data_IF_563434845820
#
_entry.id   IF_563434845820
#
_cell.length_a   1.000
_cell.length_b   1.000
_cell.length_c   1.000
_cell.angle_alpha   90.00
_cell.angle_beta   90.00
_cell.angle_gamma   90.00
#
_symmetry.space_group_name_H-M   'P 1'
#
loop_
_entity.id
_entity.type
_entity.pdbx_description
1 polymer ?
#
# COMPACT_ATOMS: atom_id res chain seq x y z
N UNK A 1 -10.24 24.29 -7.91
CA UNK A 1 -10.00 22.72 -9.18
C UNK A 1 -8.63 23.02 -9.48
N UNK A 2 -7.64 24.48 -9.31
CA UNK A 2 -6.53 24.14 -9.73
C UNK A 2 -6.09 23.71 -8.20
N UNK A 3 -6.19 24.16 -7.40
CA UNK A 3 -5.47 23.89 -6.21
C UNK A 3 -5.69 22.10 -5.46
N UNK A 4 -6.59 21.83 -6.39
CA UNK A 4 -6.55 20.21 -5.92
C UNK A 4 -5.86 19.51 -7.41
N UNK A 5 -5.83 20.08 -8.45
CA UNK A 5 -4.51 19.19 -9.37
C UNK A 5 -3.62 19.54 -8.80
N UNK A 6 -2.88 20.78 -7.82
CA UNK A 6 -1.59 20.89 -7.70
C UNK A 6 -1.43 19.96 -5.98
N UNK A 7 -2.20 19.91 -5.44
CA UNK A 7 -2.31 18.87 -4.42
C UNK A 7 -2.19 17.40 -4.68
N UNK A 8 -2.77 16.77 -6.17
CA UNK A 8 -2.19 15.52 -6.33
C UNK A 8 -1.52 15.55 -7.08
N UNK A 9 -1.01 16.55 -7.48
CA UNK A 9 0.49 16.35 -8.10
C UNK A 9 1.40 16.43 -7.56
N UNK A 10 1.59 17.38 -6.03
CA UNK A 10 2.44 17.36 -4.86
C UNK A 10 2.42 15.88 -3.89
N UNK A 11 1.02 14.89 -4.15
CA UNK A 11 1.09 13.69 -3.24
C UNK A 11 1.73 13.01 -4.23
N UNK A 12 1.65 12.81 -5.43
CA UNK A 12 2.19 11.49 -6.49
C UNK A 12 3.64 11.87 -7.14
N UNK A 13 3.32 13.34 -7.38
CA UNK A 13 4.95 13.97 -8.41
C UNK A 13 6.24 13.48 -7.85
N UNK A 14 6.50 13.26 -6.51
CA UNK A 14 7.82 13.10 -5.39
C UNK A 14 8.14 11.81 -6.20
N UNK A 15 6.95 10.65 -5.82
CA UNK A 15 7.02 9.37 -6.61
C UNK A 15 7.17 8.82 -8.10
N UNK A 16 6.46 9.83 -8.55
CA UNK A 16 7.14 9.71 -10.28
C UNK A 16 8.61 10.21 -10.38
N UNK A 17 9.05 10.88 -9.90
CA UNK A 17 10.38 12.03 -10.08
C UNK A 17 11.33 11.09 -9.76
N UNK A 18 11.44 10.42 -8.35
CA UNK A 18 12.08 8.94 -8.05
C UNK A 18 12.02 8.06 -8.72
N UNK A 19 10.93 7.33 -9.58
CA UNK A 19 11.10 6.36 -10.47
C UNK A 19 12.23 6.72 -11.43
N UNK A 20 11.70 8.12 -12.22
CA UNK A 20 12.41 8.78 -13.24
C UNK A 20 13.55 8.61 -12.91
N UNK A 21 14.14 9.21 -12.22
CA UNK A 21 15.92 9.55 -11.60
C UNK A 21 16.62 7.83 -11.43
N UNK A 22 15.57 7.13 -11.03
CA UNK A 22 16.11 5.38 -10.83
C UNK A 22 16.62 5.07 -12.34
N UNK A 23 15.73 5.19 -12.70
CA UNK A 23 15.68 4.75 -14.73
C UNK A 23 16.80 5.06 -15.41
N UNK A 24 17.08 6.52 -15.18
CA UNK A 24 17.97 7.53 -15.44
C UNK A 24 19.38 7.49 -15.11
N UNK A 25 19.78 7.01 -14.02
CA UNK A 25 20.88 6.36 -13.46
C UNK A 25 21.41 5.04 -13.85
N UNK A 26 19.80 4.29 -14.13
CA UNK A 26 20.34 2.88 -14.77
C UNK A 26 20.83 3.19 -16.02
N UNK A 27 20.15 4.25 -16.88
CA UNK A 27 20.57 4.09 -18.45
C UNK A 27 21.74 4.68 -18.54
N UNK A 28 22.15 5.92 -17.49
CA UNK A 28 23.64 6.60 -17.38
C UNK A 28 24.77 5.38 -16.98
N UNK A 29 24.39 4.26 -16.84
CA UNK A 29 25.31 3.09 -16.31
C UNK A 29 25.42 3.12 -14.61
N UNK A 30 24.83 3.91 -13.93
CA UNK A 30 25.80 4.23 -12.77
C UNK A 30 24.99 3.25 -11.61
N UNK A 31 23.85 2.85 -12.17
CA UNK A 31 23.17 1.46 -11.43
C UNK A 31 23.01 0.32 -12.27
N UNK A 32 23.87 -0.64 -11.82
CA UNK A 32 23.94 -1.96 -12.32
C UNK A 32 22.77 -3.21 -12.09
N UNK A 33 22.60 -3.52 -13.00
CA UNK A 33 21.81 -4.64 -12.70
C UNK A 33 21.64 -5.45 -11.76
N UNK A 34 23.26 -5.92 -10.92
CA UNK A 34 23.18 -6.25 -9.63
C UNK A 34 23.30 -5.12 -8.27
N UNK A 35 23.48 -4.24 -8.49
CA UNK A 35 23.37 -3.53 -7.59
C UNK A 35 21.62 -3.15 -7.46
N UNK A 36 20.54 -2.87 -8.36
CA UNK A 36 19.36 -3.08 -8.61
C UNK A 36 18.83 -4.62 -7.70
N UNK A 37 19.19 -5.49 -8.02
CA UNK A 37 18.92 -6.82 -7.60
C UNK A 37 19.21 -6.94 -5.56
N UNK A 38 20.16 -6.53 -6.09
CA UNK A 38 20.84 -6.70 -4.49
C UNK A 38 19.93 -5.18 -3.54
N UNK A 39 19.99 -4.00 -3.94
CA UNK A 39 18.68 -3.47 -3.42
C UNK A 39 17.59 -3.25 -3.25
N UNK A 40 16.86 -4.36 -4.18
CA UNK A 40 15.82 -5.09 -4.14
C UNK A 40 15.62 -6.01 -3.15
N UNK A 41 16.69 -6.58 -2.47
CA UNK A 41 16.39 -7.51 -1.52
C UNK A 41 16.53 -6.87 -0.17
N UNK A 42 17.69 -5.85 -0.24
CA UNK A 42 17.92 -5.22 1.23
C UNK A 42 16.62 -4.54 1.12
N UNK A 43 15.73 -3.79 0.53
CA UNK A 43 14.89 -2.80 0.60
C UNK A 43 13.28 -4.04 1.38
N UNK A 44 13.06 -5.33 0.90
CA UNK A 44 12.70 -6.03 1.10
C UNK A 44 12.81 -6.72 2.65
N UNK A 45 13.99 -7.05 2.66
CA UNK A 45 13.99 -7.97 3.82
C UNK A 45 14.31 -7.50 5.15
N UNK A 46 15.04 -5.89 5.03
CA UNK A 46 15.65 -4.83 6.00
C UNK A 46 14.60 -3.54 6.13
N UNK A 47 14.61 -3.01 5.26
CA UNK A 47 13.65 -1.22 5.17
C UNK A 47 12.48 -1.58 5.32
N UNK A 48 11.56 -2.63 4.58
CA UNK A 48 10.22 -2.74 4.45
C UNK A 48 9.76 -3.42 5.76
N UNK A 49 10.59 -4.38 6.68
CA UNK A 49 10.17 -4.81 7.60
C UNK A 49 10.38 -3.58 8.80
N UNK A 50 11.43 -2.89 8.76
CA UNK A 50 11.39 -1.80 9.67
C UNK A 50 10.46 -0.85 9.74
N UNK A 51 9.98 -0.76 8.39
CA UNK A 51 9.22 0.32 7.96
C UNK A 51 8.08 -0.03 8.54
N UNK A 52 7.26 -1.62 8.73
CA UNK A 52 6.03 -2.00 9.23
C UNK A 52 6.04 -2.22 10.56
N UNK A 53 6.86 -2.47 11.01
CA UNK A 53 7.34 -2.83 12.27
C UNK A 53 6.92 -1.46 13.51
N UNK A 54 7.49 -0.22 13.04
CA UNK A 54 7.59 0.67 13.36
C UNK A 54 5.62 1.61 13.32
N UNK A 55 5.45 1.42 12.08
CA UNK A 55 3.94 1.88 11.76
C UNK A 55 3.16 1.16 12.55
N UNK A 56 2.98 0.12 13.11
CA UNK A 56 2.72 -1.24 13.85
C UNK A 56 2.52 -0.37 15.29
N UNK A 57 3.62 -0.17 16.00
CA UNK A 57 3.96 0.08 16.93
C UNK A 57 3.84 1.63 17.12
N UNK A 58 3.28 2.34 16.30
CA UNK A 58 3.07 3.97 16.66
C UNK A 58 1.81 4.34 16.50
N UNK A 59 0.90 3.29 16.52
CA UNK A 59 -0.28 3.60 16.68
C UNK A 59 -0.49 3.79 18.11
N UNK A 60 -1.20 5.17 18.37
CA UNK A 60 -2.03 5.90 19.13
C UNK A 60 -3.39 5.04 19.88
N UNK A 61 -3.94 5.28 20.65
CA UNK A 61 -4.33 4.08 21.31
C UNK A 61 -6.03 4.50 21.20
N UNK A 62 -6.80 3.04 21.46
CA UNK A 62 -7.64 2.82 20.42
C UNK A 62 -9.00 3.52 21.17
N UNK A 63 -9.12 4.28 21.69
CA UNK A 63 -9.87 5.14 22.47
C UNK A 63 -11.60 6.00 21.51
N UNK A 64 -10.69 6.59 20.79
CA UNK A 64 -11.22 7.48 19.77
C UNK A 64 -11.80 6.49 18.23
N UNK A 65 -11.43 4.98 18.10
CA UNK A 65 -11.90 4.82 17.03
C UNK A 65 -13.41 4.73 16.57
N UNK A 66 -13.35 4.96 15.42
CA UNK A 66 -14.94 4.81 14.53
C UNK A 66 -14.76 3.17 13.95
N UNK A 67 -14.98 2.60 14.87
CA UNK A 67 -15.02 1.18 14.56
C UNK A 67 -15.56 0.48 13.33
N UNK A 68 -17.50 1.06 13.19
CA UNK A 68 -18.12 1.10 11.84
C UNK A 68 -17.23 1.66 10.63
N UNK A 69 -16.01 2.56 10.74
CA UNK A 69 -15.82 2.89 9.60
C UNK A 69 -14.37 2.09 9.16
N UNK A 70 -13.52 1.58 10.29
CA UNK A 70 -12.82 0.61 10.25
C UNK A 70 -13.29 -0.75 9.65
N UNK A 71 -14.30 -1.42 9.84
CA UNK A 71 -15.05 -2.49 9.57
C UNK A 71 -15.17 -2.74 8.16
N UNK A 72 -15.88 -1.17 7.78
CA UNK A 72 -16.16 -0.90 6.95
C UNK A 72 -15.12 -1.00 5.24
N UNK A 73 -13.77 -0.14 5.80
CA UNK A 73 -12.53 -0.37 4.87
C UNK A 73 -12.25 -1.95 4.77
N UNK A 74 -12.08 -2.33 6.03
CA UNK A 74 -11.82 -3.87 6.22
C UNK A 74 -12.27 -4.68 5.19
N UNK A 75 -13.74 -4.69 5.08
CA UNK A 75 -14.42 -5.70 4.39
C UNK A 75 -14.60 -5.35 2.91
N UNK A 76 -14.57 -3.87 2.58
CA UNK A 76 -14.59 -3.48 1.52
C UNK A 76 -13.09 -4.25 0.70
N UNK A 77 -11.76 -3.93 1.42
CA UNK A 77 -10.85 -4.38 1.24
C UNK A 77 -10.70 -6.02 0.77
N UNK A 78 -11.08 -6.68 1.59
CA UNK A 78 -12.20 -8.18 1.48
C UNK A 78 -12.54 -8.14 -0.13
N UNK A 79 -14.11 -7.34 0.09
CA UNK A 79 -14.52 -7.46 -1.30
C UNK A 79 -13.68 -7.12 -2.89
N UNK A 80 -12.74 -6.32 -2.44
CA UNK A 80 -12.32 -5.97 -3.78
C UNK A 80 -11.17 -6.73 -3.96
N UNK A 81 -10.49 -7.96 -2.92
CA UNK A 81 -9.73 -9.14 -3.03
C UNK A 81 -10.41 -10.42 -4.02
N UNK A 82 -11.34 -10.17 -3.54
CA UNK A 82 -12.31 -11.33 -3.97
C UNK A 82 -12.79 -11.13 -5.40
N UNK A 83 -12.93 -10.27 -5.54
CA UNK A 83 -13.84 -10.07 -7.18
C UNK A 83 -12.02 -9.55 -8.13
N UNK A 84 -10.74 -9.46 -7.26
CA UNK A 84 -9.71 -9.19 -7.90
C UNK A 84 -9.22 -10.53 -8.58
N UNK A 85 -9.43 -11.33 -7.27
CA UNK A 85 -9.01 -13.07 -7.60
C UNK A 85 -9.49 -13.29 -9.10
N UNK A 86 -10.83 -13.30 -9.08
CA UNK A 86 -11.54 -13.49 -10.61
C UNK A 86 -11.03 -12.62 -11.58
N UNK A 87 -11.04 -11.27 -11.40
CA UNK A 87 -10.51 -10.77 -12.43
C UNK A 87 -8.69 -11.12 -13.16
N UNK A 88 -8.13 -11.21 -12.13
CA UNK A 88 -6.85 -11.85 -12.69
C UNK A 88 -6.78 -12.99 -13.44
N UNK A 89 -7.40 -14.24 -13.16
CA UNK A 89 -7.73 -15.38 -13.89
C UNK A 89 -8.10 -15.01 -15.21
N UNK A 90 -9.25 -14.24 -15.23
CA UNK A 90 -9.42 -13.81 -16.53
C UNK A 90 -8.76 -12.60 -17.40
N UNK A 91 -7.75 -11.94 -16.98
CA UNK A 91 -7.39 -11.03 -17.40
C UNK A 91 -5.76 -11.62 -18.44
N UNK A 92 -5.40 -13.29 -17.85
CA UNK A 92 -3.83 -13.45 -18.61
C UNK A 92 -3.77 -15.24 -17.65
N UNK A 93 -3.46 -15.88 -18.99
CA UNK A 93 -3.11 -17.26 -18.78
C UNK A 93 -1.86 -17.53 -18.25
N UNK A 94 -0.84 -16.27 -17.73
CA UNK A 94 0.29 -16.85 -17.17
C UNK A 94 0.52 -16.95 -15.73
N UNK A 95 0.61 -17.87 -15.29
CA UNK A 95 0.64 -17.80 -13.39
C UNK A 95 1.28 -16.80 -13.04
N UNK A 96 2.24 -16.51 -13.02
CA UNK A 96 3.34 -15.65 -12.15
C UNK A 96 2.36 -14.13 -12.80
N UNK A 97 1.71 -13.72 -13.62
CA UNK A 97 1.21 -12.65 -13.60
C UNK A 97 -0.20 -12.75 -12.91
N UNK A 98 -0.69 -13.55 -13.00
CA UNK A 98 -2.06 -13.69 -12.08
C UNK A 98 -1.82 -12.77 -10.43
N UNK A 99 -0.94 -13.38 -9.74
CA UNK A 99 -0.75 -12.99 -8.62
C UNK A 99 -0.24 -11.33 -8.29
N UNK A 100 0.32 -10.75 -9.45
CA UNK A 100 0.32 -9.53 -9.74
C UNK A 100 -0.68 -8.60 -10.15
N UNK A 101 -1.05 -9.22 -10.97
CA UNK A 101 -2.53 -8.57 -11.25
C UNK A 101 -3.64 -8.53 -10.11
N UNK A 102 -3.87 -9.37 -9.24
CA UNK A 102 -4.62 -9.65 -8.18
C UNK A 102 -4.06 -8.72 -7.52
N UNK A 103 -2.45 -8.68 -6.72
CA UNK A 103 -2.22 -7.69 -5.83
C UNK A 103 -2.74 -6.29 -5.74
N UNK A 104 -2.34 -5.93 -7.58
CA UNK A 104 -2.85 -4.56 -7.55
C UNK A 104 -4.04 -4.05 -7.73
N UNK A 105 -4.87 -4.88 -7.49
CA UNK A 105 -6.09 -4.53 -7.83
C UNK A 105 -6.81 -3.85 -6.31
N UNK A 106 -6.31 -4.43 -5.10
CA UNK A 106 -6.31 -4.21 -3.99
C UNK A 106 -5.52 -3.24 -3.07
N UNK A 107 -4.17 -3.52 -3.30
CA UNK A 107 -2.99 -3.30 -2.02
C UNK A 107 -2.57 -1.42 -2.85
N UNK A 108 -2.57 -1.03 -2.28
CA UNK A 108 -3.02 0.59 -2.12
C UNK A 108 -1.52 0.81 -1.62
N UNK A 109 -0.57 2.09 -2.36
CA UNK A 109 -0.13 2.75 -1.69
C UNK A 109 -0.21 3.66 -0.08
N UNK A 110 -1.06 3.51 0.22
CA UNK A 110 -2.05 4.16 1.14
C UNK A 110 -0.91 4.69 2.53
N UNK A 111 0.06 4.10 3.11
CA UNK A 111 0.88 4.54 3.86
C UNK A 111 2.17 5.78 3.15
N UNK A 112 1.97 5.91 2.26
CA UNK A 112 3.31 6.76 1.62
C UNK A 112 2.44 7.90 1.02
N UNK A 113 1.71 7.62 -0.59
CA UNK A 113 0.86 8.91 -0.83
C UNK A 113 -0.53 9.13 -0.37
N UNK A 114 -1.09 8.08 0.36
CA UNK A 114 -2.15 8.26 1.16
C UNK A 114 -2.36 9.34 2.10
N UNK A 115 -1.79 8.42 3.03
CA UNK A 115 -1.59 9.41 4.64
C UNK A 115 -1.03 11.04 3.95
N UNK A 116 -0.30 11.28 2.91
CA UNK A 116 0.26 12.90 2.53
C UNK A 116 -1.06 13.26 1.96
N UNK A 117 -1.75 12.71 0.91
CA UNK A 117 -3.10 12.70 0.38
C UNK A 117 -4.25 13.69 1.43
N UNK A 118 -4.53 12.60 2.29
CA UNK A 118 -5.37 12.65 3.18
C UNK A 118 -5.24 13.85 4.19
N UNK A 119 -3.97 14.40 4.74
CA UNK A 119 -3.77 15.18 4.83
C UNK A 119 -3.87 16.73 4.02
N UNK A 120 -3.60 16.91 2.79
CA UNK A 120 -3.62 17.71 2.10
C UNK A 120 -5.46 17.98 1.56
N UNK A 121 -6.18 17.01 2.04
CA UNK A 121 -6.96 17.62 1.53
C UNK A 121 -8.68 17.55 2.79
N UNK A 122 -7.76 17.01 4.18
CA UNK A 122 -9.05 17.05 4.88
C UNK A 122 -8.03 17.68 6.24
N UNK A 123 -7.25 18.39 6.71
CA UNK A 123 -5.88 18.42 7.68
C UNK A 123 -5.89 17.54 8.38
N UNK A 124 -5.02 17.71 9.55
CA UNK A 124 -4.58 16.57 11.12
C UNK A 124 -5.56 15.72 11.04
N UNK A 125 -7.06 16.12 11.18
CA UNK A 125 -8.27 15.09 11.45
C UNK A 125 -8.44 13.88 10.64
N UNK A 126 -8.34 14.63 9.02
CA UNK A 126 -7.85 13.03 8.21
C UNK A 126 -7.25 12.28 7.80
N UNK A 127 -5.43 13.37 8.68
CA UNK A 127 -4.30 12.30 8.43
C UNK A 127 -4.37 11.50 9.74
N UNK A 128 -4.95 11.78 11.10
CA UNK A 128 -5.72 10.88 11.94
C UNK A 128 -6.60 9.61 11.76
N UNK A 129 -7.47 10.03 11.34
CA UNK A 129 -8.53 8.86 10.73
C UNK A 129 -7.77 7.81 9.78
N UNK A 130 -6.81 8.26 8.71
CA UNK A 130 -6.62 7.74 7.60
C UNK A 130 -5.11 6.86 8.30
N UNK A 131 -4.71 7.29 9.03
CA UNK A 131 -3.13 6.87 9.93
C UNK A 131 -3.99 5.61 10.43
N UNK A 132 -5.08 5.50 11.46
CA UNK A 132 -5.98 4.62 12.17
C UNK A 132 -5.86 4.01 10.74
N UNK A 133 -6.74 3.42 10.25
CA UNK A 133 -7.06 2.74 9.11
C UNK A 133 -6.14 2.21 8.13
N UNK A 134 -4.84 2.66 8.35
CA UNK A 134 -3.37 2.34 8.05
C UNK A 134 -3.20 1.01 8.76
N UNK A 135 -3.32 1.00 9.99
CA UNK A 135 -2.60 0.54 11.20
C UNK A 135 -3.44 -0.88 10.92
N UNK A 136 -4.31 -1.42 10.42
CA UNK A 136 -5.49 -2.47 10.01
C UNK A 136 -4.96 -2.85 9.03
N UNK A 137 -5.21 -2.01 7.47
CA UNK A 137 -5.13 -2.66 6.41
C UNK A 137 -3.84 -2.66 5.77
N UNK A 138 -3.09 -2.09 6.47
CA UNK A 138 -1.45 -2.10 5.63
C UNK A 138 -0.90 -3.75 6.31
N UNK A 139 -1.30 -4.23 7.19
CA UNK A 139 -0.52 -5.50 7.91
C UNK A 139 -1.42 -6.29 6.78
N UNK A 140 -3.27 -6.13 6.22
CA UNK A 140 -3.64 -6.98 5.69
C UNK A 140 -3.44 -7.36 4.62
N UNK A 141 -3.09 -6.28 4.58
CA UNK A 141 -2.36 -5.82 2.56
C UNK A 141 -1.40 -7.06 2.22
N UNK A 142 -0.47 -7.01 3.26
CA UNK A 142 1.13 -7.69 3.18
C UNK A 142 0.67 -9.32 3.25
N UNK A 143 -0.52 -9.73 4.19
CA UNK A 143 -0.74 -10.79 4.23
C UNK A 143 -1.81 -11.62 3.11
N UNK A 144 -2.50 -10.70 2.29
CA UNK A 144 -3.92 -10.96 1.10
C UNK A 144 -2.59 -10.94 -0.17
N UNK A 145 -1.44 -10.07 -0.04
CA UNK A 145 -0.32 -10.31 -1.15
C UNK A 145 0.25 -11.55 -1.40
N UNK A 146 1.10 -11.86 0.44
CA UNK A 146 1.52 -13.16 0.11
C UNK A 146 0.73 -14.31 -0.38
N UNK A 147 -0.87 -14.43 0.08
CA UNK A 147 -1.43 -15.43 -0.29
C UNK A 147 -2.04 -15.13 -2.24
N UNK A 148 -1.45 -13.92 -2.40
CA UNK A 148 -2.08 -13.68 -4.15
C UNK A 148 -1.23 -14.05 -5.00
N UNK A 149 0.51 -13.81 -4.49
CA UNK A 149 1.51 -13.94 -5.12
C UNK A 149 2.47 -15.54 -5.31
N UNK A 150 1.69 -15.82 -4.20
CA UNK A 150 2.14 -17.79 -3.66
C UNK A 150 0.95 -18.70 -4.38
N UNK A 151 -0.05 -18.51 -4.69
CA UNK A 151 -1.41 -19.25 -4.80
C UNK A 151 -1.00 -19.37 -6.41
N UNK A 152 -0.22 -18.67 -7.51
CA UNK A 152 -0.37 -19.48 -8.80
C UNK A 152 0.96 -19.10 -8.93
N UNK A 153 2.48 -19.28 -8.17
CA UNK A 153 3.75 -19.52 -7.97
C UNK A 153 4.01 -21.07 -7.69
N UNK A 154 4.50 -21.87 -9.18
CA UNK A 154 4.40 -23.26 -8.87
C UNK A 154 5.98 -23.33 -8.20
N UNK A 155 6.09 -23.80 -7.04
CA UNK A 155 7.68 -24.31 -6.43
C UNK A 155 8.03 -25.86 -6.66
N UNK A 156 8.98 -26.02 -7.81
CA UNK A 156 9.73 -27.09 -8.30
C UNK A 156 8.42 -27.66 -8.46
N UNK A 157 7.68 -27.40 -9.60
CA UNK A 157 6.71 -28.30 -10.65
C UNK A 157 5.06 -28.76 -9.77
N UNK A 158 5.44 -28.37 -8.57
CA UNK A 158 4.26 -28.50 -7.56
C UNK A 158 3.40 -27.39 -7.35
N UNK A 159 2.01 -27.30 -7.59
CA UNK A 159 0.52 -26.30 -7.22
C UNK A 159 1.42 -26.13 -5.88
N UNK A 160 1.43 -25.06 -5.43
CA UNK A 160 1.14 -24.39 -4.02
C UNK A 160 0.11 -24.78 -3.34
N UNK A 161 0.57 -26.07 -2.16
CA UNK A 161 -0.78 -26.39 -1.26
C UNK A 161 -0.94 -25.52 -0.37
N UNK A 162 -1.60 -25.86 0.45
CA UNK A 162 -2.20 -24.45 1.71
C UNK A 162 -1.30 -24.69 2.71
N UNK A 163 -0.44 -25.50 3.04
CA UNK A 163 0.64 -26.04 3.74
C UNK A 163 1.95 -24.85 3.29
N UNK A 164 2.46 -25.21 1.93
CA UNK A 164 3.01 -24.33 1.59
C UNK A 164 3.07 -23.08 1.60
N UNK A 165 1.73 -22.64 1.41
CA UNK A 165 1.43 -21.20 1.20
C UNK A 165 1.30 -20.21 2.95
N UNK A 166 1.10 -21.53 4.09
CA UNK A 166 0.98 -21.23 5.37
C UNK A 166 2.21 -20.55 5.57
N UNK A 167 3.38 -21.89 5.07
CA UNK A 167 4.83 -21.55 5.30
C UNK A 167 5.43 -20.36 4.78
N UNK A 168 4.80 -20.08 3.64
CA UNK A 168 5.50 -18.88 3.08
C UNK A 168 5.06 -17.27 3.77
N UNK A 169 3.20 -17.11 4.72
CA UNK A 169 3.36 -16.63 5.17
C UNK A 169 4.02 -16.69 6.35
N UNK A 170 4.33 -16.98 7.16
CA UNK A 170 5.24 -17.85 7.89
C UNK A 170 6.29 -17.21 8.44
N UNK A 171 7.23 -17.37 7.08
CA UNK A 171 8.37 -17.28 6.99
C UNK A 171 8.39 -15.48 6.41
N UNK A 172 7.65 -14.73 5.94
CA UNK A 172 7.81 -13.34 5.37
C UNK A 172 8.40 -12.41 6.45
N UNK A 173 9.27 -11.71 5.81
CA UNK A 173 9.56 -11.06 6.70
C UNK A 173 8.46 -9.59 7.13
N UNK A 174 7.79 -9.57 6.07
CA UNK A 174 6.73 -8.12 6.18
C UNK A 174 6.26 -8.91 7.12
N UNK A 175 5.58 -10.23 7.77
CA UNK A 175 4.63 -10.34 8.22
C UNK A 175 4.78 -10.79 9.64
N UNK A 176 6.45 -11.20 9.95
CA UNK A 176 7.04 -11.18 11.11
C UNK A 176 7.42 -10.07 11.71
N UNK A 177 7.60 -9.29 11.14
CA UNK A 177 7.77 -7.52 11.19
C UNK A 177 6.26 -6.84 11.99
N UNK A 178 5.31 -7.30 11.33
CA UNK A 178 4.26 -6.69 11.76
C UNK A 178 3.54 -7.44 12.92
N UNK A 179 3.50 -8.68 12.75
CA UNK A 179 3.61 -9.56 14.05
C UNK A 179 4.27 -8.82 15.33
N UNK A 180 5.67 -8.84 14.97
CA UNK A 180 6.33 -7.95 16.21
C UNK A 180 5.86 -6.42 17.13
N UNK A 181 5.72 -6.14 15.65
CA UNK A 181 5.02 -4.53 15.83
C UNK A 181 3.70 -4.89 16.76
N UNK A 182 2.59 -5.39 16.23
CA UNK A 182 1.55 -6.22 17.50
C UNK A 182 2.15 -6.47 18.56
N UNK A 183 2.79 -7.28 18.87
CA UNK A 183 3.51 -8.02 20.04
C UNK A 183 4.17 -6.34 21.06
N UNK A 184 5.07 -5.93 20.43
CA UNK A 184 5.20 -4.56 21.07
C UNK A 184 4.49 -3.48 21.53
N UNK A 185 3.24 -3.29 20.24
CA UNK A 185 2.14 -2.44 20.86
C UNK A 185 1.27 -3.41 21.97
N UNK A 186 0.97 -4.18 21.82
CA UNK A 186 -0.02 -4.94 22.90
C UNK A 186 0.65 -5.14 24.48
N UNK A 187 2.31 -4.99 24.42
CA UNK A 187 2.77 -5.02 25.71
C UNK A 187 2.66 -3.27 25.86
N UNK A 188 2.93 -2.30 25.10
CA UNK A 188 2.90 -1.12 25.92
C UNK A 188 1.72 -0.84 25.83
N UNK A 189 0.22 -1.10 25.37
CA UNK A 189 -0.63 -1.02 25.94
C UNK A 189 -1.08 -1.45 27.35
N UNK A 190 -0.65 -2.95 27.71
CA UNK A 190 -0.88 -3.94 28.86
C UNK A 190 0.22 -3.00 29.87
N UNK A 191 1.46 -2.76 29.95
CA UNK A 191 1.85 -1.93 30.68
C UNK A 191 1.24 -0.49 31.50
N UNK A 192 0.82 -0.04 30.12
CA UNK A 192 -0.27 1.49 30.42
C UNK A 192 -1.53 0.95 31.04
N UNK A 193 -2.33 -0.13 30.86
CA UNK A 193 -3.12 -0.33 31.89
C UNK A 193 -2.79 -0.78 33.67
N UNK A 194 -1.73 -2.03 33.95
CA UNK A 194 -1.18 -2.16 34.85
C UNK A 194 -0.93 -1.08 35.45
N UNK A 195 0.34 -0.02 34.92
CA UNK A 195 1.02 0.67 35.75
C UNK A 195 0.41 2.48 34.96
N UNK A 196 -0.50 2.62 34.86
CA UNK A 196 -0.76 3.87 34.47
C UNK A 196 0.29 4.67 33.29
N UNK A 197 0.95 4.22 33.05
CA UNK A 197 2.13 4.73 32.66
C UNK A 197 2.66 3.67 31.51
N UNK A 198 3.16 3.62 30.17
CA UNK A 198 4.24 2.39 30.09
C UNK A 198 5.71 2.58 30.20
N UNK A 199 5.72 1.55 31.21
CA UNK A 199 7.51 1.94 31.92
C UNK A 199 8.57 1.42 31.03
N UNK A 200 8.60 1.07 30.10
CA UNK A 200 9.40 1.09 28.98
C UNK A 200 9.29 2.39 27.77
N UNK A 201 9.77 3.25 28.07
CA UNK A 201 9.57 4.16 27.19
C UNK A 201 10.61 4.22 26.01
N UNK A 202 10.15 4.43 24.57
CA UNK A 202 10.97 4.57 23.88
C UNK A 202 11.61 6.09 23.88
N UNK A 203 11.29 7.05 24.46
CA UNK A 203 11.79 8.04 24.74
C UNK A 203 13.21 7.55 25.37
N UNK A 204 12.83 7.15 26.61
CA UNK A 204 14.07 6.65 27.97
C UNK A 204 15.19 5.64 27.52
N UNK A 205 14.26 4.57 27.58
CA UNK A 205 14.83 3.49 27.39
C UNK A 205 15.29 2.77 26.05
N UNK A 206 14.68 3.25 25.35
CA UNK A 206 15.20 1.98 23.71
C UNK A 206 15.32 3.66 22.67
N UNK A 207 15.72 4.64 23.03
CA UNK A 207 16.06 5.78 22.10
C UNK A 207 17.05 5.38 20.80
N UNK A 208 17.96 4.69 20.84
CA UNK A 208 19.57 4.26 20.38
C UNK A 208 18.88 3.56 18.96
N UNK A 209 17.52 2.10 19.66
CA UNK A 209 17.38 0.89 18.31
C UNK A 209 15.78 1.28 17.88
N UNK A 210 15.30 2.56 18.32
CA UNK A 210 14.02 3.36 17.77
C UNK A 210 14.64 4.27 16.84
N UNK A 211 15.47 5.31 17.52
CA UNK A 211 16.23 5.91 16.07
C UNK A 211 16.38 5.23 14.95
N UNK A 212 17.25 4.32 15.07
CA UNK A 212 18.46 3.05 14.24
C UNK A 212 17.19 2.28 12.65
N UNK A 213 15.59 1.79 13.55
CA UNK A 213 14.82 1.15 12.77
C UNK A 213 14.02 2.81 12.26
N UNK A 214 13.53 3.65 12.98
CA UNK A 214 13.35 5.14 11.86
C UNK A 214 13.89 4.97 10.54
N UNK A 215 15.26 5.63 10.64
CA UNK A 215 16.19 5.80 9.61
C UNK A 215 15.90 4.78 9.00
N UNK A 216 15.76 3.54 9.16
CA UNK A 216 15.83 2.55 8.02
C UNK A 216 14.38 2.24 7.81
N UNK A 217 13.58 2.80 8.33
CA UNK A 217 11.93 3.35 7.73
C UNK A 217 11.96 4.66 6.84
N UNK A 218 12.62 5.85 7.10
CA UNK A 218 12.57 7.17 6.34
C UNK A 218 13.39 6.36 4.84
N UNK A 219 14.46 5.59 5.20
CA UNK A 219 15.40 5.65 3.32
C UNK A 219 13.79 3.93 2.70
N UNK A 220 13.21 3.40 3.14
CA UNK A 220 12.30 2.67 2.56
C UNK A 220 11.54 3.02 1.78
N UNK A 221 11.28 3.65 1.46
CA UNK A 221 10.35 4.18 0.25
C UNK A 221 11.37 4.70 -0.88
N UNK A 222 12.36 5.68 -0.72
CA UNK A 222 12.95 6.66 -1.22
C UNK A 222 13.97 5.49 -2.15
N UNK A 223 14.26 4.79 -1.69
CA UNK A 223 15.36 3.88 -1.81
C UNK A 223 14.66 2.80 -2.83
N UNK A 224 13.60 2.11 -2.31
CA UNK A 224 12.62 1.19 -3.47
C UNK A 224 11.95 2.01 -4.52
N UNK A 225 11.48 3.14 -4.59
CA UNK A 225 11.67 3.84 -5.48
C UNK A 225 12.51 4.11 -6.82
N UNK A 226 14.02 4.22 -6.27
CA UNK A 226 15.13 4.28 -7.07
C UNK A 226 15.47 2.99 -7.58
N UNK A 227 15.27 1.87 -7.02
CA UNK A 227 15.59 0.50 -7.27
C UNK A 227 14.14 0.25 -8.45
N UNK A 228 13.10 0.63 -8.34
CA UNK A 228 11.95 0.04 -9.21
C UNK A 228 12.35 0.95 -10.65
N UNK A 229 12.71 2.32 -10.22
CA UNK A 229 13.12 2.87 -11.88
C UNK A 229 13.97 2.24 -12.37
N UNK A 230 15.09 1.86 -11.91
CA UNK A 230 16.19 1.08 -12.20
C UNK A 230 15.72 -0.32 -13.03
N UNK A 231 14.74 -0.99 -12.60
CA UNK A 231 14.34 -2.14 -12.84
C UNK A 231 13.02 -2.08 -13.99
N UNK A 232 12.87 -0.55 -14.58
CA UNK A 232 11.64 -0.43 -15.50
C UNK A 232 12.35 -0.44 -16.86
N UNK A 233 11.87 -0.88 -17.77
CA UNK A 233 11.79 -1.42 -18.84
C UNK A 233 10.75 -0.64 -20.10
N UNK A 234 10.85 0.34 -20.63
CA UNK A 234 9.84 0.53 -21.61
C UNK A 234 9.51 -0.50 -22.83
N UNK A 235 10.49 -1.26 -23.37
CA UNK A 235 10.47 -2.62 -23.88
C UNK A 235 9.57 -3.47 -23.94
N UNK A 236 9.23 -3.68 -22.30
CA UNK A 236 8.51 -4.79 -21.16
C UNK A 236 6.91 -4.08 -22.09
N UNK A 237 6.50 -3.07 -21.89
CA UNK A 237 5.43 -2.37 -22.41
C UNK A 237 4.41 -2.59 -23.11
N UNK A 238 4.73 -3.07 -24.55
CA UNK A 238 4.26 -4.21 -25.66
C UNK A 238 3.86 -5.41 -25.27
N UNK A 239 4.42 -6.41 -24.62
CA UNK A 239 4.29 -7.30 -24.62
C UNK A 239 3.27 -7.69 -22.59
N UNK A 240 3.26 -6.63 -22.22
CA UNK A 240 2.45 -6.58 -20.88
C UNK A 240 1.08 -5.85 -21.14
N UNK A 241 0.70 -5.20 -22.39
CA UNK A 241 -0.29 -3.95 -22.45
C UNK A 241 -1.60 -4.15 -21.84
N UNK A 242 -1.89 -5.70 -21.76
CA UNK A 242 -2.90 -6.26 -21.81
C UNK A 242 -3.45 -6.37 -20.06
N UNK A 243 -2.40 -6.77 -19.62
CA UNK A 243 -2.04 -7.12 -17.91
C UNK A 243 -1.59 -5.47 -17.21
N UNK A 244 -1.21 -4.68 -17.98
CA UNK A 244 -0.79 -3.06 -17.91
C UNK A 244 -2.51 -2.50 -17.32
N UNK A 245 -3.20 -2.76 -18.61
CA UNK A 245 -4.36 -1.71 -18.78
C UNK A 245 -5.11 -2.49 -17.50
N UNK A 246 -5.59 -3.43 -17.66
CA UNK A 246 -6.56 -4.39 -16.85
C UNK A 246 -6.41 -3.98 -14.95
N UNK A 247 -4.46 -4.25 -14.65
CA UNK A 247 -4.54 -3.69 -13.35
C UNK A 247 -4.71 -2.18 -12.95
N UNK A 248 -3.93 -1.65 -14.27
CA UNK A 248 -4.02 0.02 -13.83
C UNK A 248 -6.01 0.50 -13.33
N UNK A 249 -6.34 0.16 -14.72
CA UNK A 249 -8.41 0.15 -14.25
C UNK A 249 -8.51 -0.29 -12.86
N UNK A 250 -8.51 -1.34 -12.84
CA UNK A 250 -8.93 -2.24 -11.34
C UNK A 250 -8.01 -1.16 -10.43
N UNK A 251 -7.16 -0.84 -10.42
CA UNK A 251 -6.55 -0.18 -9.18
C UNK A 251 -7.03 1.79 -8.92
N UNK A 252 -7.34 1.81 -10.02
CA UNK A 252 -7.36 3.33 -10.06
C UNK A 252 -8.98 4.21 -10.41
N UNK A 253 -9.67 3.45 -11.44
CA UNK A 253 -11.23 3.21 -11.11
C UNK A 253 -11.82 2.30 -10.64
N UNK A 254 -11.78 1.05 -10.76
CA UNK A 254 -12.93 0.11 -10.03
C UNK A 254 -12.65 -0.10 -8.80
N UNK A 255 -10.89 -0.02 -8.05
CA UNK A 255 -11.17 0.15 -6.67
C UNK A 255 -11.59 1.16 -5.70
N UNK A 256 -11.63 2.62 -6.37
CA UNK A 256 -12.10 4.06 -5.83
C UNK A 256 -13.65 3.87 -5.91
N UNK A 257 -14.29 3.29 -7.44
CA UNK A 257 -15.61 3.03 -7.39
C UNK A 257 -16.12 2.57 -6.52
N UNK A 258 -15.24 1.37 -5.91
CA UNK A 258 -16.44 0.30 -4.90
C UNK A 258 -16.08 1.14 -3.78
N UNK A 259 -15.11 1.05 -3.49
CA UNK A 259 -14.72 1.87 -2.19
C UNK A 259 -14.96 2.95 -1.61
N UNK A 260 -15.09 4.04 -2.10
CA UNK A 260 -15.51 4.90 -2.23
C UNK A 260 -17.44 5.27 -2.42
N UNK A 261 -17.64 4.74 -3.93
CA UNK A 261 -18.41 4.78 -4.11
C UNK A 261 -19.76 3.83 -3.02
N UNK A 262 -19.48 2.64 -2.66
CA UNK A 262 -20.42 2.46 -1.40
C UNK A 262 -20.16 2.87 -0.36
N UNK A 263 -19.23 3.49 0.11
CA UNK A 263 -19.43 4.31 1.52
C UNK A 263 -20.45 5.61 1.16
N UNK A 264 -20.02 6.59 -0.04
CA UNK A 264 -20.94 7.23 -0.35
C UNK A 264 -22.72 6.87 -0.34
N UNK A 265 -22.87 5.76 -1.00
CA UNK A 265 -23.98 5.31 -1.24
C UNK A 265 -24.54 4.42 0.33
N UNK A 266 -23.93 3.87 1.13
CA UNK A 266 -24.32 3.41 2.70
C UNK A 266 -24.58 4.60 3.43
N UNK A 267 -23.60 5.76 3.28
CA UNK A 267 -23.57 7.30 3.96
C UNK A 267 -25.33 7.90 3.75
N UNK A 268 -25.51 8.33 2.69
CA UNK A 268 -26.68 9.21 1.73
C UNK A 268 -28.03 7.91 2.26
N UNK A 269 -27.66 7.04 1.61
CA UNK A 269 -28.99 6.42 1.96
C UNK A 269 -29.45 5.21 3.06
N UNK A 270 -28.43 4.91 4.10
CA UNK A 270 -28.87 4.06 5.26
C UNK A 270 -28.36 4.36 6.10
N UNK A 271 -27.29 5.37 6.66
CA UNK A 271 -26.91 5.97 7.69
C UNK A 271 -26.17 4.90 7.98
N UNK A 272 -26.13 3.93 7.59
CA UNK A 272 -24.90 2.98 8.72
C UNK A 272 -23.34 3.19 8.45
N UNK A 273 -22.85 4.44 7.69
CA UNK A 273 -21.83 4.42 7.83
C UNK A 273 -21.94 6.03 7.70
N UNK A 274 -21.23 6.29 8.97
CA UNK A 274 -21.12 7.96 9.58
C UNK A 274 -19.81 8.43 8.90
N UNK A 275 -19.78 8.86 7.53
CA UNK A 275 -18.57 9.69 6.58
C UNK A 275 -19.12 10.90 6.71
N UNK A 276 -18.23 11.77 7.18
CA UNK A 276 -17.68 13.04 7.50
C UNK A 276 -16.09 13.59 6.61
N UNK A 277 -16.30 15.37 6.98
CA UNK A 277 -15.11 15.92 6.29
C UNK A 277 -13.71 15.03 6.38
N UNK A 278 -13.26 13.93 7.23
CA UNK A 278 -12.37 13.38 7.68
C UNK A 278 -12.64 11.88 6.98
N UNK A 279 -13.42 11.56 6.60
CA UNK A 279 -13.40 10.26 6.56
C UNK A 279 -13.38 10.21 5.18
N UNK A 280 -13.82 11.11 4.26
CA UNK A 280 -13.61 10.65 2.80
C UNK A 280 -12.47 11.26 2.63
N UNK A 281 -11.32 11.82 3.06
CA UNK A 281 -9.81 12.16 2.93
C UNK A 281 -8.93 10.39 2.89
N UNK A 282 -9.45 9.86 4.18
CA UNK A 282 -9.32 8.71 3.98
C UNK A 282 -9.47 7.70 2.97
N UNK A 283 -10.74 7.67 2.81
CA UNK A 283 -11.28 6.65 1.77
C UNK A 283 -10.68 6.68 0.19
N UNK A 284 -10.43 8.56 0.02
CA UNK A 284 -9.32 8.69 -1.60
C UNK A 284 -8.15 8.15 -1.25
N UNK A 285 -7.50 8.47 -0.19
CA UNK A 285 -6.32 8.22 0.25
C UNK A 285 -5.92 6.55 0.32
N UNK A 286 -7.02 5.60 1.07
CA UNK A 286 -6.66 3.85 1.11
C UNK A 286 -7.24 3.73 -0.61
N UNK A 287 -8.51 3.76 -1.00
CA UNK A 287 -8.79 3.64 -2.52
C UNK A 287 -8.49 3.99 -3.67
N UNK A 288 -8.58 5.44 -3.76
CA UNK A 288 -7.58 5.96 -4.72
C UNK A 288 -6.31 5.94 -4.79
N UNK A 289 -5.55 6.13 -4.44
CA UNK A 289 -3.45 6.37 -4.07
C UNK A 289 -3.42 4.86 -5.16
N UNK A 290 -2.69 5.24 -6.15
CA UNK A 290 -1.64 4.20 -7.08
C UNK A 290 -1.58 2.76 -6.54
N UNK A 291 -1.03 1.76 -7.15
CA UNK A 291 -0.54 0.58 -6.50
C UNK A 291 0.98 0.69 -5.35
N UNK A 292 1.22 -0.01 -4.37
CA UNK A 292 1.91 -0.11 -3.43
C UNK A 292 3.38 -0.09 -4.29
N UNK A 293 4.80 0.71 -3.91
CA UNK A 293 5.81 0.38 -4.58
C UNK A 293 6.37 -1.15 -4.16
N UNK A 294 6.26 -1.48 -2.64
CA UNK A 294 6.58 -2.62 -1.79
C UNK A 294 5.79 -3.75 -3.05
N UNK A 295 4.80 -3.39 -3.98
CA UNK A 295 4.19 -5.06 -4.75
C UNK A 295 5.57 -5.06 -5.54
N UNK A 296 5.91 -4.29 -6.56
CA UNK A 296 7.16 -4.86 -7.35
C UNK A 296 8.40 -5.31 -6.79
N UNK A 297 8.50 -5.05 -5.19
CA UNK A 297 9.47 -5.89 -4.37
C UNK A 297 9.45 -6.61 -4.09
N UNK A 298 7.79 -7.06 -4.16
CA UNK A 298 7.50 -8.37 -3.19
C UNK A 298 7.51 -9.21 -4.37
N UNK A 299 6.59 -9.24 -5.24
CA UNK A 299 6.62 -10.12 -6.58
C UNK A 299 7.99 -10.23 -7.00
N UNK A 300 8.99 -9.66 -7.26
CA UNK A 300 10.46 -9.83 -7.27
C UNK A 300 10.90 -10.80 -6.72
N UNK A 301 10.80 -10.99 -5.11
CA UNK A 301 10.99 -11.46 -4.11
C UNK A 301 10.61 -12.92 -3.70
N UNK A 302 9.11 -12.69 -4.57
CA UNK A 302 8.22 -14.60 -4.50
C UNK A 302 8.50 -15.21 -6.02
N UNK A 303 9.44 -14.88 -6.71
CA UNK A 303 9.08 -15.16 -8.09
C UNK A 303 7.98 -14.96 -9.11
N UNK A 304 7.10 -13.98 -8.93
CA UNK A 304 6.09 -13.30 -9.52
C UNK A 304 6.63 -12.63 -10.45
N UNK A 305 6.29 -11.94 -11.70
CA UNK A 305 6.61 -11.22 -12.38
C UNK A 305 6.24 -9.99 -12.19
N UNK A 306 7.96 -9.95 -12.19
CA UNK A 306 8.13 -8.42 -11.37
C UNK A 306 8.49 -7.09 -12.20
N UNK A 307 8.36 -7.72 -13.35
CA UNK A 307 8.24 -6.55 -14.82
C UNK A 307 6.79 -6.05 -14.58
N UNK A 308 5.59 -6.87 -15.08
CA UNK A 308 4.80 -6.51 -15.15
C UNK A 308 4.66 -5.47 -13.80
N UNK A 309 4.90 -6.13 -12.32
CA UNK A 309 4.77 -5.37 -10.91
C UNK A 309 5.51 -4.28 -11.23
N UNK A 310 6.69 -4.07 -11.61
CA UNK A 310 7.05 -2.54 -11.80
C UNK A 310 6.17 -1.83 -12.73
N UNK A 311 5.81 -2.04 -13.99
CA UNK A 311 5.00 -1.33 -15.13
C UNK A 311 3.97 -0.81 -14.15
N UNK A 312 3.06 -1.75 -13.63
CA UNK A 312 1.61 -1.31 -12.48
C UNK A 312 2.03 -0.43 -11.30
N UNK A 313 3.16 -0.27 -10.88
CA UNK A 313 3.54 1.02 -9.71
C UNK A 313 4.02 2.25 -10.72
N UNK A 314 4.67 2.14 -12.10
CA UNK A 314 4.57 3.32 -13.01
C UNK A 314 3.40 3.81 -13.29
N UNK A 315 2.54 2.99 -13.87
CA UNK A 315 1.64 3.78 -15.10
C UNK A 315 0.33 3.76 -13.75
N UNK A 316 -0.10 3.39 -12.60
CA UNK A 316 -1.19 3.34 -11.78
C UNK A 316 -0.51 4.82 -11.08
N UNK A 317 0.96 5.11 -10.74
CA UNK A 317 1.01 6.43 -10.16
C UNK A 317 0.82 7.57 -11.06
N UNK A 318 1.51 7.35 -12.41
CA UNK A 318 1.19 8.57 -13.39
C UNK A 318 -0.55 9.08 -13.88
N UNK A 319 -0.84 7.35 -14.02
CA UNK A 319 -2.73 7.84 -13.99
C UNK A 319 -3.24 8.23 -12.71
N UNK A 320 -3.22 8.24 -11.70
CA UNK A 320 -3.60 8.04 -10.30
C UNK A 320 -3.50 9.92 -9.77
N UNK A 321 -2.85 10.29 -10.74
CA UNK A 321 -2.98 12.19 -10.61
C UNK A 321 -4.59 12.32 -11.24
N UNK A 322 -4.87 11.76 -12.16
CA UNK A 322 -5.52 12.60 -13.10
C UNK A 322 -7.04 11.73 -12.15
N UNK A 323 -7.27 10.53 -11.50
CA UNK A 323 -8.33 9.72 -11.01
C UNK A 323 -8.44 10.52 -9.50
N UNK A 324 -7.60 10.70 -8.83
CA UNK A 324 -7.28 11.40 -7.60
C UNK A 324 -8.26 12.60 -7.81
N UNK A 325 -7.54 13.56 -8.79
CA UNK A 325 -8.37 15.04 -8.91
C UNK A 325 -10.06 14.83 -9.53
N UNK A 326 -10.29 13.89 -9.95
CA UNK A 326 -11.92 13.53 -10.44
C UNK A 326 -12.21 12.99 -9.40
N UNK A 327 -12.23 12.02 -8.30
CA UNK A 327 -12.27 11.61 -7.00
C UNK A 327 -12.95 12.35 -6.33
N UNK A 328 -11.93 13.57 -5.86
CA UNK A 328 -12.08 14.99 -5.12
C UNK A 328 -13.17 16.06 -5.62
N UNK A 329 -13.01 16.20 -7.31
CA UNK A 329 -14.18 16.86 -8.06
C UNK A 329 -15.29 16.62 -7.68
N UNK A 330 -15.64 14.82 -7.82
CA UNK A 330 -16.78 14.32 -7.73
C UNK A 330 -17.36 14.63 -6.25
N UNK A 331 -16.55 14.04 -5.19
CA UNK A 331 -17.35 14.27 -3.86
C UNK A 331 -17.59 16.17 -3.72
N UNK A 332 -16.85 16.85 -3.87
CA UNK A 332 -16.84 18.47 -4.29
C UNK A 332 -18.34 18.46 -4.91
N UNK A 333 -18.84 18.17 -5.66
CA UNK A 333 -19.85 18.52 -6.31
C UNK A 333 -21.12 17.91 -5.39
N UNK A 334 -20.53 17.00 -5.14
CA UNK A 334 -21.81 16.44 -3.68
C UNK A 334 -21.89 16.76 -2.88
N UNK A 335 -21.40 17.68 -2.28
CA UNK A 335 -21.19 18.41 -0.96
C UNK A 335 -20.35 17.35 0.18
N UNK A 336 -19.64 16.34 0.01
CA UNK A 336 -19.27 15.44 1.13
C UNK A 336 -17.29 15.66 1.34
N UNK A 337 -17.22 16.82 0.60
CA UNK A 337 -16.02 17.22 0.85
C UNK A 337 -15.80 18.86 0.29
N UNK A 338 -15.22 19.36 1.43
CA UNK A 338 -14.64 20.70 1.66
C UNK A 338 -12.69 21.11 1.51
N UNK A 339 -12.44 21.69 0.57
CA UNK A 339 -11.04 21.32 0.37
C UNK A 339 -11.03 23.04 0.17
#
# INVERSE_FOLDING_TARGET
>A
MLHILITALNAVLPVVLLILLGYLLKQGGFLSREFVKTGNKLVFNVCLPCMLFINVYDIEGFSTINWNFILYCVIMLLVIFGLGYFSSVMATKVPERRGVIWQCTFRSNFAIIGLSLAGALGGEGAVAVAAIVSSFTVPMYNILAVIALSLFVENEGKKSDIKGILRNIAKNPLIISAALGLAALGLREAQTALWGAPVITRKEHGKFLYTSLNNLKAIASPFALLVLGGQFEFSAVKGLMKEIVTGTVWRIVLSPLLGIGCAVALSLSTGLLSCGVQEYPALIAMFGSPVAVSSAVMAGSMGSDEQLATQLVVWTSIFSIFTIFAEVCILMMMGLLAV
#
